data_IF_357206332287
#
_entry.id   IF_357206332287
#
_cell.length_a   1.000
_cell.length_b   1.000
_cell.length_c   1.000
_cell.angle_alpha   90.00
_cell.angle_beta   90.00
_cell.angle_gamma   90.00
#
_symmetry.space_group_name_H-M   'P 1'
#
loop_
_entity.id
_entity.type
_entity.pdbx_description
1 polymer ?
#
# COMPACT_ATOMS: atom_id res chain seq x y z
N UNK A 1 3.36 22.04 0.31
CA UNK A 1 4.94 21.62 1.48
C UNK A 1 6.36 21.36 0.54
N UNK A 2 6.92 22.15 0.55
CA UNK A 2 7.99 22.24 -0.83
C UNK A 2 9.13 20.83 -0.48
N UNK A 3 9.06 20.09 -1.53
CA UNK A 3 9.65 19.04 -1.77
C UNK A 3 11.08 18.48 -1.01
N UNK A 4 11.60 17.68 -0.54
CA UNK A 4 12.56 17.61 -0.14
C UNK A 4 13.22 17.82 1.21
N UNK A 5 12.41 18.60 2.13
CA UNK A 5 12.21 18.31 3.76
C UNK A 5 12.21 16.88 4.19
N UNK A 6 12.97 16.43 5.17
CA UNK A 6 13.37 15.11 5.69
C UNK A 6 11.76 14.55 6.44
N UNK A 7 10.94 15.76 6.73
CA UNK A 7 9.93 15.75 7.67
C UNK A 7 8.73 16.07 6.98
N UNK A 8 8.61 16.37 5.91
CA UNK A 8 7.60 16.94 5.39
C UNK A 8 6.56 16.03 4.73
N UNK A 9 6.71 14.75 4.74
CA UNK A 9 5.89 13.39 4.48
C UNK A 9 5.52 12.79 6.17
N UNK A 10 5.69 13.23 6.50
CA UNK A 10 5.32 12.60 8.32
C UNK A 10 4.78 14.01 9.20
N UNK A 11 4.92 15.26 8.61
CA UNK A 11 4.12 16.38 8.57
C UNK A 11 2.69 16.33 8.24
N UNK A 12 2.49 16.11 7.25
CA UNK A 12 1.58 15.92 6.03
C UNK A 12 0.64 14.33 6.50
N UNK A 13 0.88 13.75 6.85
CA UNK A 13 0.51 12.57 7.40
C UNK A 13 -0.25 13.04 8.49
N UNK A 14 0.24 13.53 9.41
CA UNK A 14 -0.36 14.03 10.57
C UNK A 14 -1.44 14.98 10.62
N UNK A 15 -1.39 15.41 9.99
CA UNK A 15 -2.33 16.86 9.59
C UNK A 15 -3.53 16.33 8.75
N UNK A 16 -3.27 15.16 7.58
CA UNK A 16 -4.07 14.35 7.08
C UNK A 16 -5.33 13.35 7.89
N UNK A 17 -4.26 12.86 8.60
CA UNK A 17 -5.25 12.31 9.77
C UNK A 17 -5.92 12.98 11.04
N UNK A 18 -5.50 14.28 11.26
CA UNK A 18 -5.85 15.35 12.31
C UNK A 18 -7.32 15.58 11.48
N UNK A 19 -7.40 15.71 10.15
CA UNK A 19 -8.57 16.53 9.90
C UNK A 19 -9.26 15.43 9.58
N UNK A 20 -8.98 14.67 9.12
CA UNK A 20 -9.86 13.25 8.34
C UNK A 20 -10.55 11.97 9.96
N UNK A 21 -9.83 12.70 11.10
CA UNK A 21 -10.24 11.95 12.04
C UNK A 21 -11.44 11.18 12.61
N UNK A 22 -12.65 12.26 12.18
CA UNK A 22 -13.91 11.87 12.62
C UNK A 22 -14.06 10.59 11.43
N UNK A 23 -13.69 10.50 10.25
CA UNK A 23 -13.88 9.58 9.31
C UNK A 23 -13.26 8.53 9.01
N UNK A 24 -12.16 8.25 9.60
CA UNK A 24 -11.13 7.22 9.91
C UNK A 24 -11.72 5.95 10.22
N UNK A 25 -11.35 4.95 9.92
CA UNK A 25 -11.53 3.70 10.53
C UNK A 25 -13.57 3.86 9.95
N UNK A 26 -13.76 4.48 9.85
CA UNK A 26 -15.47 4.53 9.34
C UNK A 26 -15.69 4.33 7.73
N UNK A 27 -15.42 5.54 7.39
CA UNK A 27 -15.62 4.99 5.52
C UNK A 27 -14.39 5.49 5.04
N UNK A 28 -13.08 6.22 5.97
CA UNK A 28 -11.89 6.43 5.02
C UNK A 28 -10.81 5.94 5.70
N UNK A 29 -10.22 5.91 4.75
CA UNK A 29 -8.54 5.12 5.29
C UNK A 29 -7.61 6.53 4.17
N UNK A 30 -6.19 6.69 4.92
CA UNK A 30 -5.44 7.62 4.86
C UNK A 30 -4.12 6.90 4.70
N UNK A 31 -3.33 7.16 3.69
CA UNK A 31 -1.97 6.73 3.61
C UNK A 31 -1.50 7.93 2.45
N UNK A 32 -0.16 8.25 3.30
CA UNK A 32 0.39 9.30 2.58
C UNK A 32 -0.50 10.41 2.08
N UNK A 33 -0.47 10.35 0.55
CA UNK A 33 -1.23 11.55 0.05
C UNK A 33 -2.66 10.92 -0.86
N UNK A 34 -2.61 9.32 -0.85
CA UNK A 34 -4.14 8.80 -0.97
C UNK A 34 -4.99 8.84 0.50
N UNK A 35 -6.02 9.24 -0.40
CA UNK A 35 -7.35 9.17 0.68
C UNK A 35 -8.50 8.07 -0.16
N UNK A 36 -8.49 7.33 0.46
CA UNK A 36 -9.95 5.87 0.16
C UNK A 36 -11.05 6.19 0.83
N UNK A 37 -11.70 6.97 -0.01
CA UNK A 37 -13.25 6.33 0.47
C UNK A 37 -14.50 5.42 0.31
N UNK A 38 -14.81 4.72 0.98
CA UNK A 38 -14.94 3.44 0.99
C UNK A 38 -16.62 3.70 1.55
N UNK A 39 -18.06 3.14 1.05
CA UNK A 39 -19.17 2.85 1.60
C UNK A 39 -19.95 1.59 0.86
N UNK A 40 -20.98 1.12 1.83
CA UNK A 40 -21.91 -0.15 1.41
C UNK A 40 -22.52 0.03 0.14
N UNK A 41 -23.37 1.10 0.62
CA UNK A 41 -24.24 1.90 -0.74
C UNK A 41 -23.76 2.89 -1.69
N UNK A 42 -24.53 2.94 -2.10
CA UNK A 42 -24.17 4.03 -3.71
C UNK A 42 -24.61 5.57 -2.75
N UNK A 43 -25.93 5.56 -2.49
CA UNK A 43 -26.34 6.34 -1.47
C UNK A 43 -25.05 7.05 -0.60
N UNK A 44 -24.65 6.44 0.01
CA UNK A 44 -23.62 6.20 1.44
C UNK A 44 -22.67 6.60 0.97
N UNK A 45 -22.18 6.30 -0.23
CA UNK A 45 -21.21 6.72 -1.06
C UNK A 45 -21.13 8.29 -1.18
N UNK A 46 -22.13 8.73 -2.04
CA UNK A 46 -22.66 9.98 -2.14
C UNK A 46 -22.22 11.29 -1.08
N UNK A 47 -23.05 10.64 -0.01
CA UNK A 47 -22.75 11.22 1.38
C UNK A 47 -21.18 11.47 1.86
N UNK A 48 -20.49 10.53 1.92
CA UNK A 48 -19.28 10.44 2.18
C UNK A 48 -18.34 10.77 1.78
N UNK A 49 -18.76 11.11 0.52
CA UNK A 49 -17.52 11.71 -0.29
C UNK A 49 -17.69 13.24 -0.06
N UNK A 50 -18.88 13.57 -0.36
CA UNK A 50 -19.03 14.64 0.17
C UNK A 50 -18.71 15.30 1.07
N UNK A 51 -18.61 14.82 2.52
CA UNK A 51 -18.53 14.67 3.69
C UNK A 51 -17.07 15.10 3.87
N UNK A 52 -16.17 14.53 2.99
CA UNK A 52 -14.68 14.07 3.16
C UNK A 52 -14.13 15.64 2.41
N UNK A 53 -14.75 16.13 0.79
CA UNK A 53 -14.72 16.82 0.15
C UNK A 53 -14.95 18.38 1.01
N UNK A 54 -16.29 17.98 1.83
CA UNK A 54 -16.26 19.52 2.59
C UNK A 54 -15.20 19.77 3.71
N UNK A 55 -15.08 18.95 4.44
CA UNK A 55 -14.19 18.97 5.65
C UNK A 55 -12.58 19.77 4.70
N UNK A 56 -11.74 18.77 3.72
CA UNK A 56 -10.89 19.31 2.90
C UNK A 56 -10.74 20.39 2.66
N UNK A 57 -11.74 20.97 1.67
CA UNK A 57 -12.17 22.33 1.80
C UNK A 57 -12.30 23.54 2.67
N UNK A 58 -12.97 23.29 3.92
CA UNK A 58 -12.83 23.72 4.80
C UNK A 58 -10.83 24.26 5.53
N UNK A 59 -10.61 23.17 5.07
CA UNK A 59 -9.23 23.09 5.63
C UNK A 59 -7.80 23.59 4.58
N UNK A 60 -8.82 24.04 3.65
CA UNK A 60 -7.72 24.76 2.23
C UNK A 60 -7.07 23.77 1.72
N UNK A 61 -7.65 22.11 1.69
CA UNK A 61 -6.71 21.45 1.40
C UNK A 61 -7.15 20.68 0.01
N UNK A 62 -6.56 21.12 -1.32
CA UNK A 62 -7.09 21.00 -2.32
C UNK A 62 -7.20 19.48 -3.35
N UNK A 63 -7.87 18.93 -3.51
CA UNK A 63 -7.43 17.53 -4.16
C UNK A 63 -7.57 17.79 -6.31
N UNK A 64 -6.74 16.83 -6.58
CA UNK A 64 -6.53 17.38 -7.74
C UNK A 64 -7.41 15.96 -8.31
N UNK A 65 -8.93 16.89 -9.07
CA UNK A 65 -9.78 15.70 -9.80
C UNK A 65 -9.24 14.95 -10.78
N UNK A 66 -8.08 15.31 -11.97
CA UNK A 66 -8.01 14.81 -12.99
C UNK A 66 -6.84 13.28 -12.60
N UNK A 67 -6.67 13.15 -10.90
CA UNK A 67 -6.16 12.02 -10.73
C UNK A 67 -6.94 11.02 -9.84
N UNK A 68 -8.35 11.69 -9.56
CA UNK A 68 -9.15 11.04 -8.23
C UNK A 68 -9.93 10.20 -9.62
N UNK A 69 -10.13 9.05 -8.82
CA UNK A 69 -11.23 7.62 -9.37
C UNK A 69 -12.52 7.67 -8.19
N UNK A 70 -13.67 8.52 -9.24
CA UNK A 70 -15.30 8.47 -8.11
C UNK A 70 -15.65 7.00 -8.86
N UNK A 71 -17.10 6.63 -7.79
CA UNK A 71 -18.13 5.94 -7.72
C UNK A 71 -17.40 4.57 -8.78
N UNK A 72 -16.19 3.90 -8.40
CA UNK A 72 -16.01 2.85 -8.62
C UNK A 72 -15.92 1.34 -7.55
N UNK A 73 -16.64 0.52 -8.29
CA UNK A 73 -16.97 -0.92 -7.03
C UNK A 73 -15.60 -1.68 -7.03
N UNK A 74 -14.78 -1.57 -7.53
CA UNK A 74 -12.94 -2.19 -7.15
C UNK A 74 -11.93 -0.55 -8.03
N UNK A 75 -10.64 -0.57 -6.99
CA UNK A 75 -9.84 0.03 -7.89
C UNK A 75 -8.50 -0.02 -7.02
N UNK A 76 -7.37 -0.08 -8.03
CA UNK A 76 -6.23 -0.05 -7.00
C UNK A 76 -5.74 0.83 -6.18
N UNK A 77 -5.54 0.19 -4.91
CA UNK A 77 -5.13 0.95 -4.00
C UNK A 77 -4.07 0.12 -3.27
N UNK A 78 -2.69 1.46 -3.31
CA UNK A 78 -1.33 0.77 -2.62
C UNK A 78 -1.02 -0.87 -3.22
N UNK A 79 -0.66 -1.10 -4.24
CA UNK A 79 -0.82 -2.32 -4.72
C UNK A 79 -1.71 -3.51 -4.45
N UNK A 80 -3.05 -3.05 -3.66
CA UNK A 80 -4.07 -4.10 -4.05
C UNK A 80 -5.27 -3.68 -4.79
N UNK A 81 -5.71 -5.02 -5.28
CA UNK A 81 -7.38 -4.18 -5.84
C UNK A 81 -7.98 -4.58 -4.38
N UNK A 82 -8.89 -3.53 -4.31
CA UNK A 82 -9.80 -3.38 -3.36
C UNK A 82 -11.29 -3.02 -3.84
N UNK A 83 -12.38 -4.11 -3.28
CA UNK A 83 -13.26 -3.80 -3.75
C UNK A 83 -14.18 -4.80 -3.46
N UNK A 84 -15.77 -4.91 -3.54
CA UNK A 84 -16.54 -5.88 -3.54
C UNK A 84 -16.94 -6.66 -2.23
N UNK A 85 -16.32 -6.52 -1.01
CA UNK A 85 -15.85 -6.89 0.12
C UNK A 85 -14.28 -7.94 -0.01
N UNK A 86 -13.74 -7.95 -1.01
CA UNK A 86 -12.30 -8.40 -1.20
C UNK A 86 -11.70 -7.32 -1.14
N UNK A 87 -10.26 -7.79 -1.04
CA UNK A 87 -8.67 -8.22 -0.91
C UNK A 87 -8.07 -8.31 -2.06
N UNK A 88 -7.57 -8.46 -2.89
CA UNK A 88 -6.12 -8.80 -3.67
C UNK A 88 -5.12 -8.57 -4.00
N UNK A 89 -4.46 -9.02 -4.79
CA UNK A 89 -2.77 -8.52 -5.21
C UNK A 89 -3.15 -7.50 -6.34
N UNK A 90 -2.50 -6.63 -7.02
CA UNK A 90 -2.61 -6.29 -8.42
C UNK A 90 -1.82 -7.44 -8.99
N UNK A 91 -2.47 -7.75 -10.31
CA UNK A 91 -1.67 -9.11 -11.16
C UNK A 91 -0.25 -8.76 -11.54
N UNK A 92 -0.06 -7.54 -11.59
CA UNK A 92 0.85 -6.68 -12.27
C UNK A 92 2.21 -6.66 -11.37
N UNK A 93 1.60 -7.08 -9.53
CA UNK A 93 2.82 -7.04 -8.71
C UNK A 93 3.31 -8.20 -8.73
N UNK A 94 2.07 -9.68 -8.80
CA UNK A 94 2.94 -11.18 -9.10
C UNK A 94 3.29 -10.87 -10.02
N UNK A 95 3.08 -10.68 -10.89
CA UNK A 95 4.33 -10.57 -12.22
C UNK A 95 5.33 -9.90 -12.27
N UNK A 96 5.73 -9.38 -11.25
CA UNK A 96 6.86 -8.82 -11.17
C UNK A 96 7.59 -9.69 -9.66
N UNK A 97 7.26 -10.30 -9.65
CA UNK A 97 7.89 -11.13 -8.62
C UNK A 97 8.16 -12.59 -9.17
N UNK A 98 7.25 -12.62 -9.92
CA UNK A 98 7.64 -14.21 -10.85
C UNK A 98 8.59 -13.99 -11.43
N UNK A 99 8.46 -12.84 -12.57
CA UNK A 99 9.54 -12.29 -13.05
C UNK A 99 10.64 -12.11 -12.59
N UNK A 100 10.95 -12.14 -11.37
CA UNK A 100 11.96 -11.19 -10.87
C UNK A 100 13.45 -12.26 -11.30
N UNK A 101 14.55 -11.13 -11.26
CA UNK A 101 15.67 -11.89 -11.98
C UNK A 101 16.53 -12.48 -10.42
N UNK A 102 16.96 -13.76 -10.98
CA UNK A 102 18.09 -14.66 -10.18
C UNK A 102 18.80 -13.59 -9.21
N UNK A 103 18.65 -13.19 -7.93
CA UNK A 103 19.97 -13.09 -6.90
C UNK A 103 21.02 -13.57 -6.82
N UNK A 104 21.97 -12.44 -7.53
CA UNK A 104 23.52 -12.95 -7.63
C UNK A 104 24.67 -12.74 -6.19
N UNK A 105 23.62 -12.04 -5.40
CA UNK A 105 23.91 -11.37 -3.93
C UNK A 105 22.71 -11.15 -2.69
N UNK A 106 23.48 -11.64 -1.80
CA UNK A 106 22.83 -11.72 -0.63
C UNK A 106 22.19 -10.27 0.03
N UNK A 107 22.62 -8.97 -0.94
CA UNK A 107 21.64 -8.02 -0.83
C UNK A 107 20.53 -8.10 -1.91
N UNK A 108 20.70 -8.37 -3.47
CA UNK A 108 19.64 -8.55 -4.30
C UNK A 108 18.64 -9.27 -3.67
N UNK A 109 18.82 -10.75 -2.77
CA UNK A 109 18.13 -11.63 -2.30
C UNK A 109 17.58 -11.25 -1.12
N UNK A 110 17.98 -10.12 -0.26
CA UNK A 110 17.29 -9.61 0.70
C UNK A 110 16.05 -8.47 0.44
N UNK A 111 16.45 -7.79 -1.11
CA UNK A 111 15.76 -7.12 -1.94
C UNK A 111 14.23 -7.79 -2.22
N UNK A 112 14.51 -9.18 -2.80
CA UNK A 112 13.41 -9.69 -3.37
C UNK A 112 12.70 -10.36 -1.98
N UNK A 113 13.17 -10.62 -0.96
CA UNK A 113 12.62 -11.33 0.57
C UNK A 113 11.84 -10.23 0.86
N UNK A 114 12.26 -8.70 1.02
CA UNK A 114 11.54 -7.53 1.65
C UNK A 114 9.81 -7.32 0.67
N UNK A 115 10.32 -7.64 -0.77
CA UNK A 115 8.87 -7.42 -1.23
C UNK A 115 8.16 -8.32 -1.44
N UNK A 116 8.81 -9.88 -0.66
CA UNK A 116 8.08 -11.10 -0.59
C UNK A 116 7.48 -11.13 0.93
N UNK A 117 8.00 -10.15 1.22
CA UNK A 117 7.19 -9.89 2.81
C UNK A 117 6.27 -8.59 2.91
N UNK A 118 5.98 -8.22 2.38
CA UNK A 118 4.76 -6.77 1.86
C UNK A 118 3.49 -7.49 1.43
N UNK A 119 3.61 -9.11 0.56
CA UNK A 119 2.48 -9.32 0.28
C UNK A 119 2.25 -10.79 1.19
N UNK A 120 3.03 -10.90 2.47
CA UNK A 120 3.11 -12.28 3.23
C UNK A 120 1.68 -12.95 3.82
N UNK A 121 0.58 -11.90 3.41
CA UNK A 121 -0.85 -12.15 4.15
C UNK A 121 -1.57 -13.15 3.20
N UNK A 122 -1.40 -12.88 1.52
CA UNK A 122 -1.40 -13.35 0.69
C UNK A 122 -0.83 -15.34 0.29
N UNK A 123 0.26 -15.30 1.21
CA UNK A 123 1.51 -16.39 0.85
C UNK A 123 0.84 -17.47 1.47
N UNK A 124 0.84 -18.80 1.40
CA UNK A 124 0.14 -19.72 2.21
C UNK A 124 1.31 -19.60 3.09
N UNK A 125 1.47 -20.38 4.40
CA UNK A 125 2.87 -21.26 5.00
C UNK A 125 4.03 -19.70 4.76
N UNK A 126 3.41 -18.50 5.07
CA UNK A 126 4.90 -17.87 3.99
C UNK A 126 6.28 -17.76 5.34
N UNK A 127 5.76 -17.88 6.33
CA UNK A 127 7.02 -18.36 7.56
C UNK A 127 7.94 -19.47 6.92
N UNK A 128 7.02 -20.75 6.92
CA UNK A 128 7.94 -21.93 6.61
C UNK A 128 8.77 -22.51 5.49
N UNK A 129 8.13 -20.82 4.43
CA UNK A 129 9.12 -21.16 2.92
C UNK A 129 10.23 -19.68 2.97
N UNK A 130 9.93 -18.70 3.90
CA UNK A 130 10.88 -18.04 4.32
C UNK A 130 12.05 -18.26 4.92
N UNK A 131 11.99 -18.86 6.57
CA UNK A 131 12.60 -19.45 7.23
C UNK A 131 13.86 -19.76 6.54
N UNK A 132 14.26 -20.59 5.84
CA UNK A 132 15.52 -21.58 5.28
C UNK A 132 16.02 -19.73 4.30
N UNK A 133 15.22 -19.94 3.08
CA UNK A 133 15.63 -18.01 2.65
C UNK A 133 16.62 -17.22 3.36
N UNK A 134 15.73 -17.26 4.32
CA UNK A 134 16.51 -15.89 5.16
C UNK A 134 17.89 -16.06 5.87
N UNK A 135 18.19 -17.96 6.25
CA UNK A 135 19.24 -18.71 6.98
C UNK A 135 20.50 -17.90 5.20
N UNK A 136 19.68 -18.31 4.32
CA UNK A 136 20.92 -17.48 3.01
C UNK A 136 21.89 -16.44 3.30
N UNK A 137 20.66 -15.46 4.01
CA UNK A 137 21.20 -13.92 3.99
C UNK A 137 22.05 -13.37 5.29
N UNK A 138 22.60 -15.07 6.16
CA UNK A 138 23.08 -14.53 7.01
C UNK A 138 24.80 -14.58 6.67
N UNK A 139 25.06 -13.13 7.76
CA UNK A 139 26.50 -12.45 6.94
C UNK A 139 27.67 -13.94 7.11
N UNK A 140 27.61 -14.99 8.41
CA UNK A 140 28.31 -15.96 8.32
C UNK A 140 28.49 -17.30 7.36
N UNK A 141 27.89 -16.76 5.98
CA UNK A 141 28.11 -17.45 4.70
C UNK A 141 27.79 -16.92 3.73
N UNK A 142 28.72 -17.55 2.58
CA UNK A 142 29.11 -17.05 1.74
C UNK A 142 27.61 -17.41 1.01
N UNK A 143 27.10 -16.30 -0.13
CA UNK A 143 26.01 -16.64 -0.60
C UNK A 143 26.20 -16.75 -1.94
N UNK A 144 25.51 -18.05 -1.89
CA UNK A 144 25.15 -19.44 -3.07
C UNK A 144 23.92 -19.45 -3.15
N UNK A 145 23.48 -19.31 -4.67
CA UNK A 145 22.35 -19.15 -5.23
C UNK A 145 22.16 -20.14 -6.22
N UNK A 146 21.14 -21.53 -6.27
CA UNK A 146 21.81 -22.64 -7.54
C UNK A 146 22.65 -23.59 -7.15
N UNK A 147 22.54 -23.97 -6.04
CA UNK A 147 23.03 -25.27 -5.43
C UNK A 147 22.82 -26.26 -5.70
N UNK A 148 22.85 -27.39 -6.37
CA UNK A 148 22.03 -28.82 -7.22
C UNK A 148 21.48 -29.22 -5.42
#
# INVERSE_FOLDING_TARGET
MPFGLTNALATFMRVMNDVLRPFIDDFVIVYLDDILVFSKTWEDHVKDVKQTLDVLKRENIYVKLSKCECGRTSLNYLGYIVGGGELKIDPSKVEVIVNWPNPNTATEFRSFLGELQYWRKFITSFSLIATPLHALTSVKQVFQWGGK
#
